data_IF_091027063199
#
_entry.id   IF_091027063199
#
_cell.length_a   1.000
_cell.length_b   1.000
_cell.length_c   1.000
_cell.angle_alpha   90.00
_cell.angle_beta   90.00
_cell.angle_gamma   90.00
#
_symmetry.space_group_name_H-M   'P 1'
#
loop_
_entity.id
_entity.type
_entity.pdbx_description
1 polymer ?
#
# COMPACT_ATOMS: atom_id res chain seq x y z
N UNK A 1 -25.44 25.03 -18.37
CA UNK A 1 -25.90 23.32 -17.97
C UNK A 1 -24.94 23.11 -17.21
N UNK A 2 -23.63 23.44 -16.64
CA UNK A 2 -22.35 23.50 -16.14
C UNK A 2 -22.56 23.55 -14.39
N UNK A 3 -23.26 24.46 -14.04
CA UNK A 3 -23.38 24.89 -12.63
C UNK A 3 -24.07 23.70 -12.05
N UNK A 4 -25.66 22.66 -12.93
CA UNK A 4 -26.57 22.01 -12.54
C UNK A 4 -25.89 20.70 -12.27
N UNK A 5 -25.21 20.86 -13.00
CA UNK A 5 -23.87 19.04 -12.52
C UNK A 5 -23.27 19.07 -10.94
N UNK A 6 -22.79 20.19 -10.41
CA UNK A 6 -21.72 20.55 -9.58
C UNK A 6 -22.64 20.56 -8.44
N UNK A 7 -24.26 20.53 -8.45
CA UNK A 7 -25.00 20.88 -7.12
C UNK A 7 -25.39 19.23 -7.13
N UNK A 8 -26.20 18.68 -8.38
CA UNK A 8 -26.31 17.48 -7.94
C UNK A 8 -25.00 16.60 -6.58
N UNK A 9 -23.83 16.37 -7.34
CA UNK A 9 -22.42 15.51 -6.91
C UNK A 9 -22.61 16.33 -5.17
N UNK A 10 -22.93 17.49 -4.43
CA UNK A 10 -22.96 17.67 -3.16
C UNK A 10 -24.08 16.95 -2.66
N UNK A 11 -24.91 16.74 -2.87
CA UNK A 11 -26.52 16.27 -2.10
C UNK A 11 -26.23 14.74 -2.55
N UNK A 12 -25.69 14.09 -3.54
CA UNK A 12 -25.10 12.50 -3.74
C UNK A 12 -24.07 12.48 -2.54
N UNK A 13 -23.01 13.24 -2.18
CA UNK A 13 -21.83 13.07 -1.43
C UNK A 13 -22.30 13.12 0.23
N UNK A 14 -23.40 14.23 0.40
CA UNK A 14 -23.77 14.35 1.54
C UNK A 14 -25.01 13.29 2.37
N UNK A 15 -25.94 12.82 0.86
CA UNK A 15 -26.46 11.47 0.98
C UNK A 15 -25.64 10.33 1.36
N UNK A 16 -24.32 9.77 0.63
CA UNK A 16 -23.64 8.60 0.70
C UNK A 16 -23.25 8.96 2.65
N UNK A 17 -22.92 10.27 2.82
CA UNK A 17 -22.33 10.26 4.46
C UNK A 17 -23.28 9.94 5.30
N UNK A 18 -24.35 10.41 5.59
CA UNK A 18 -25.84 10.13 6.17
C UNK A 18 -25.94 8.95 5.93
N UNK A 19 -26.29 7.86 4.57
CA UNK A 19 -26.20 6.93 4.30
C UNK A 19 -25.45 5.66 5.08
N UNK A 20 -24.09 6.07 5.65
CA UNK A 20 -22.96 5.36 6.49
C UNK A 20 -23.40 5.46 7.71
N UNK A 21 -24.04 6.67 8.26
CA UNK A 21 -24.04 6.61 9.56
C UNK A 21 -25.23 6.26 10.22
N UNK A 22 -26.18 5.52 9.17
CA UNK A 22 -27.85 5.20 9.78
C UNK A 22 -27.79 3.77 9.45
N UNK A 23 -27.44 2.85 8.75
CA UNK A 23 -27.40 1.68 8.64
C UNK A 23 -26.37 0.57 9.62
N UNK A 24 -25.68 1.73 10.84
CA UNK A 24 -24.91 0.28 11.41
C UNK A 24 -25.17 0.03 12.32
N UNK A 25 -26.41 -0.51 12.64
CA UNK A 25 -26.21 -1.34 14.21
C UNK A 25 -25.61 -2.20 14.56
N UNK A 26 -24.45 -2.19 15.91
CA UNK A 26 -23.66 -2.96 16.53
C UNK A 26 -24.79 -3.98 17.09
N UNK A 27 -25.15 -5.10 16.93
CA UNK A 27 -25.29 -6.28 17.64
C UNK A 27 -24.13 -6.55 19.15
N UNK A 28 -24.45 -6.21 19.99
CA UNK A 28 -23.39 -6.52 20.88
C UNK A 28 -24.23 -7.99 21.57
N UNK A 29 -23.20 -8.86 20.70
CA UNK A 29 -23.08 -10.29 21.62
C UNK A 29 -22.28 -10.04 22.89
N UNK A 30 -22.95 -10.60 24.03
CA UNK A 30 -21.19 -10.79 24.79
C UNK A 30 -20.17 -10.55 24.33
N UNK A 31 -18.92 -10.31 24.78
CA UNK A 31 -17.52 -10.21 24.11
C UNK A 31 -17.11 -11.05 25.02
N UNK A 32 -16.94 -12.42 23.89
CA UNK A 32 -16.46 -13.43 24.59
C UNK A 32 -15.08 -13.10 23.74
N UNK A 33 -13.98 -12.96 24.85
CA UNK A 33 -12.72 -12.67 24.88
C UNK A 33 -11.81 -13.20 23.94
N UNK A 34 -12.27 -14.40 23.75
CA UNK A 34 -11.32 -15.67 23.00
C UNK A 34 -11.81 -15.78 21.70
N UNK A 35 -13.03 -15.19 21.11
CA UNK A 35 -13.71 -15.85 19.90
C UNK A 35 -14.55 -14.27 19.45
N UNK A 36 -14.17 -14.09 18.50
CA UNK A 36 -14.86 -12.97 17.60
C UNK A 36 -15.16 -12.92 16.09
N UNK A 37 -16.08 -12.83 15.92
CA UNK A 37 -16.37 -12.34 14.51
C UNK A 37 -17.03 -10.95 13.85
N UNK A 38 -16.23 -10.04 12.88
CA UNK A 38 -16.67 -9.02 12.81
C UNK A 38 -16.46 -8.74 11.34
N UNK A 39 -17.34 -7.63 10.84
CA UNK A 39 -16.79 -6.74 9.80
C UNK A 39 -17.59 -5.42 9.46
N UNK A 40 -17.08 -4.71 8.42
CA UNK A 40 -17.49 -3.45 7.76
C UNK A 40 -17.78 -3.40 6.65
N UNK A 41 -18.90 -2.73 5.57
CA UNK A 41 -18.89 -2.59 4.63
C UNK A 41 -18.61 -1.15 4.64
N UNK A 42 -18.33 -0.11 3.32
CA UNK A 42 -18.00 1.09 3.64
C UNK A 42 -17.60 1.76 2.00
N UNK A 43 -17.87 2.99 1.72
CA UNK A 43 -17.34 3.45 0.72
C UNK A 43 -15.68 3.91 1.04
N UNK A 44 -15.26 3.50 -0.38
CA UNK A 44 -13.86 3.53 -0.14
C UNK A 44 -13.49 5.23 -1.72
N UNK A 45 -12.66 5.81 -0.84
CA UNK A 45 -12.56 7.40 -1.74
C UNK A 45 -11.05 7.71 -1.49
N UNK A 46 -10.43 7.85 -3.07
CA UNK A 46 -9.09 8.30 -2.76
C UNK A 46 -9.04 9.89 -3.54
N UNK A 47 -8.62 10.97 -2.64
CA UNK A 47 -8.50 12.29 -3.46
C UNK A 47 -6.82 12.45 -3.76
N UNK A 48 -5.93 12.34 -4.40
CA UNK A 48 -4.09 13.05 -4.32
C UNK A 48 -3.75 13.02 -5.66
N UNK A 49 -2.61 13.91 -5.57
CA UNK A 49 -1.69 13.98 -6.23
C UNK A 49 -1.51 13.07 -8.03
N UNK A 50 -1.39 11.71 -7.55
CA UNK A 50 -1.13 10.76 -7.78
C UNK A 50 -2.19 9.69 -8.23
N UNK A 51 -2.89 9.24 -7.29
CA UNK A 51 -4.15 8.34 -7.18
C UNK A 51 -5.44 9.18 -6.75
N UNK A 52 -6.72 8.76 -7.84
CA UNK A 52 -7.82 9.70 -7.46
C UNK A 52 -8.76 8.10 -7.69
N UNK A 53 -9.60 7.74 -6.61
CA UNK A 53 -10.67 6.58 -7.28
C UNK A 53 -11.75 6.93 -6.08
N UNK A 54 -12.59 6.29 -6.58
CA UNK A 54 -14.14 5.71 -5.51
C UNK A 54 -14.60 4.33 -5.63
N UNK A 55 -14.36 3.83 -4.74
CA UNK A 55 -15.33 2.40 -4.59
C UNK A 55 -16.26 1.40 -3.21
N UNK A 56 -16.22 0.40 -3.13
CA UNK A 56 -16.91 -0.24 -2.13
C UNK A 56 -16.17 -0.65 -1.88
N UNK A 57 -15.85 -0.81 -0.38
CA UNK A 57 -15.04 -2.30 0.90
C UNK A 57 -15.31 -2.85 1.46
N UNK A 58 -15.42 -4.12 1.80
CA UNK A 58 -16.04 -4.80 2.34
C UNK A 58 -14.79 -5.53 3.48
N UNK A 59 -14.92 -5.70 4.92
CA UNK A 59 -13.26 -5.99 5.57
C UNK A 59 -14.28 -7.28 6.30
N UNK A 60 -14.03 -8.24 7.24
CA UNK A 60 -14.04 -9.18 7.92
C UNK A 60 -12.70 -9.79 8.38
N UNK A 61 -13.35 -10.09 9.65
CA UNK A 61 -12.36 -10.68 10.10
C UNK A 61 -12.81 -12.13 11.29
N UNK A 62 -12.48 -12.98 11.51
CA UNK A 62 -12.84 -13.87 12.64
C UNK A 62 -11.53 -14.34 13.75
N UNK A 63 -11.81 -14.40 14.45
CA UNK A 63 -10.26 -14.88 15.67
C UNK A 63 -10.88 -15.86 16.56
N UNK A 64 -10.34 -17.03 16.94
CA UNK A 64 -10.10 -17.72 18.12
C UNK A 64 -8.86 -17.46 18.82
N UNK A 65 -8.89 -17.46 20.00
CA UNK A 65 -7.64 -17.52 20.89
C UNK A 65 -6.44 -16.72 20.89
N UNK A 66 -5.80 -16.92 19.90
CA UNK A 66 -4.38 -16.30 19.75
C UNK A 66 -4.53 -16.39 18.35
N UNK A 67 -5.30 -17.12 17.25
CA UNK A 67 -5.11 -16.87 15.65
C UNK A 67 -6.69 -15.88 15.21
N UNK A 68 -6.27 -15.03 14.44
CA UNK A 68 -6.98 -14.27 14.16
C UNK A 68 -6.89 -14.90 11.80
N UNK A 69 -7.89 -14.84 11.40
CA UNK A 69 -8.42 -14.56 9.97
C UNK A 69 -9.13 -13.30 9.84
N UNK A 70 -8.58 -12.46 8.81
CA UNK A 70 -8.62 -11.29 7.88
C UNK A 70 -9.25 -11.26 6.87
N UNK A 71 -10.20 -11.14 5.95
CA UNK A 71 -10.57 -10.83 4.69
C UNK A 71 -10.93 -9.15 4.28
N UNK A 72 -10.62 -8.94 3.18
CA UNK A 72 -11.36 -7.75 3.04
C UNK A 72 -11.03 -7.75 1.20
N UNK A 73 -12.14 -6.85 0.82
CA UNK A 73 -12.08 -6.74 -0.86
C UNK A 73 -11.95 -5.49 -1.16
N UNK A 74 -12.02 -4.66 -2.02
CA UNK A 74 -12.56 -3.69 -2.25
C UNK A 74 -12.49 -3.51 -4.11
N UNK A 75 -13.59 -3.00 -4.72
CA UNK A 75 -13.94 -2.51 -5.89
C UNK A 75 -14.22 -1.11 -6.03
N UNK A 76 -12.88 -0.43 -6.90
CA UNK A 76 -12.93 0.84 -7.05
C UNK A 76 -12.74 0.70 -8.67
N UNK A 77 -13.51 1.94 -8.67
CA UNK A 77 -12.63 3.28 -10.49
C UNK A 77 -12.01 3.74 -9.77
N UNK A 78 -10.68 3.42 -10.65
CA UNK A 78 -9.53 4.45 -10.44
C UNK A 78 -9.69 6.05 -11.90
N UNK A 79 -9.55 6.99 -11.66
CA UNK A 79 -9.78 7.95 -12.62
C UNK A 79 -8.38 8.03 -12.84
N UNK A 80 -7.13 8.03 -11.52
CA UNK A 80 -5.70 8.17 -11.83
C UNK A 80 -5.13 6.83 -10.93
N UNK A 81 -4.43 6.06 -11.11
CA UNK A 81 -3.72 5.52 -10.53
C UNK A 81 -1.29 5.69 -10.67
N UNK A 82 -0.83 4.77 -9.88
CA UNK A 82 0.47 5.52 -9.63
C UNK A 82 1.09 4.52 -11.35
N UNK A 83 0.24 4.28 -11.65
CA UNK A 83 0.81 3.26 -12.79
C UNK A 83 1.18 4.55 -14.38
N UNK A 84 0.77 3.70 -15.22
CA UNK A 84 0.60 4.99 -16.15
C UNK A 84 -0.12 5.79 -16.59
N UNK A 85 -0.20 7.36 -15.76
CA UNK A 85 -1.05 8.35 -15.31
C UNK A 85 -1.75 8.64 -16.28
N UNK A 86 -3.65 9.16 -16.48
CA UNK A 86 -4.00 9.34 -17.58
C UNK A 86 -4.37 8.98 -18.53
N UNK A 87 -3.79 7.68 -18.69
CA UNK A 87 -4.07 6.79 -20.06
C UNK A 87 -5.09 5.90 -20.22
N UNK A 88 -5.59 5.42 -19.14
CA UNK A 88 -6.30 4.25 -18.75
C UNK A 88 -7.38 4.08 -17.59
N UNK A 89 -8.28 4.86 -17.47
CA UNK A 89 -9.34 4.96 -15.97
C UNK A 89 -10.17 3.43 -16.24
N UNK A 90 -10.14 2.84 -14.97
CA UNK A 90 -9.97 1.69 -15.03
C UNK A 90 -11.12 0.77 -13.22
N UNK A 91 -12.04 -0.37 -13.50
CA UNK A 91 -11.86 -0.89 -12.46
C UNK A 91 -10.64 -1.70 -12.09
N UNK A 92 -10.56 -1.84 -10.91
CA UNK A 92 -9.54 -2.34 -10.28
C UNK A 92 -10.16 -3.26 -8.84
N UNK A 93 -10.24 -4.37 -8.62
CA UNK A 93 -10.25 -5.31 -7.75
C UNK A 93 -9.25 -5.75 -6.73
N UNK A 94 -9.30 -5.10 -5.66
CA UNK A 94 -8.06 -5.73 -4.62
C UNK A 94 -8.73 -6.58 -3.42
N UNK A 95 -8.07 -7.81 -3.24
CA UNK A 95 -8.67 -9.13 -2.57
C UNK A 95 -7.37 -9.39 -1.63
N UNK A 96 -7.39 -9.63 -0.10
CA UNK A 96 -6.71 -9.50 1.01
C UNK A 96 -6.88 -10.32 1.72
N UNK A 97 -6.36 -11.36 1.96
CA UNK A 97 -6.90 -12.54 2.97
C UNK A 97 -5.06 -12.74 4.34
N UNK A 98 -5.84 -12.22 5.20
CA UNK A 98 -4.42 -12.07 6.61
C UNK A 98 -4.51 -13.09 7.35
N UNK A 99 -3.47 -13.62 8.11
CA UNK A 99 -3.48 -14.53 8.91
C UNK A 99 -2.60 -13.96 10.49
N UNK A 100 -3.22 -13.73 11.31
CA UNK A 100 -2.37 -13.51 12.38
C UNK A 100 -2.26 -14.28 13.44
N UNK A 101 -1.02 -14.25 14.29
CA UNK A 101 -0.85 -14.84 15.47
C UNK A 101 -0.55 -13.57 16.71
N UNK A 102 -1.49 -13.91 17.87
CA UNK A 102 -1.07 -12.60 18.67
C UNK A 102 -1.11 -13.34 19.90
N UNK A 103 -0.33 -12.23 20.85
CA UNK A 103 0.31 -12.80 22.16
C UNK A 103 0.57 -11.73 22.86
N UNK A 104 0.85 -11.85 24.52
CA UNK A 104 0.26 -10.89 25.46
C UNK A 104 -0.70 -10.97 25.73
N UNK A 105 -0.98 -10.07 27.35
CA UNK A 105 -2.10 -9.50 27.81
C UNK A 105 -2.66 -8.95 26.84
N UNK A 106 -4.72 -9.65 26.96
CA UNK A 106 -5.38 -9.04 26.21
C UNK A 106 -5.71 -7.66 27.06
N UNK A 107 -6.17 -6.67 26.33
CA UNK A 107 -6.48 -5.07 26.38
C UNK A 107 -7.24 -4.52 26.23
N UNK A 108 -8.26 -3.78 26.21
CA UNK A 108 -9.32 -2.99 26.00
C UNK A 108 -8.62 -1.61 25.77
N UNK A 109 -7.84 -1.40 26.05
CA UNK A 109 -7.16 -0.08 26.14
C UNK A 109 -6.89 0.03 24.68
N UNK A 110 -6.62 -0.73 23.60
CA UNK A 110 -6.27 -0.62 21.64
C UNK A 110 -7.59 -1.20 21.01
N UNK A 111 -8.49 -1.80 21.45
CA UNK A 111 -8.82 -2.55 20.51
C UNK A 111 -9.75 -2.15 19.48
N UNK A 112 -10.00 -2.51 18.50
CA UNK A 112 -10.94 -2.60 17.59
C UNK A 112 -11.20 -1.08 16.62
N UNK A 113 -10.31 -0.28 16.93
CA UNK A 113 -10.93 1.12 15.90
C UNK A 113 -10.14 0.97 14.60
N UNK A 114 -9.08 -0.04 14.23
CA UNK A 114 -8.80 0.06 12.90
C UNK A 114 -9.19 -1.39 12.89
N UNK A 115 -9.60 -1.40 11.49
CA UNK A 115 -10.05 -2.52 10.69
C UNK A 115 -9.22 -2.59 9.25
N UNK A 116 -8.01 -2.86 9.42
CA UNK A 116 -7.29 -3.35 8.69
C UNK A 116 -6.82 -4.69 7.89
N UNK A 117 -6.35 -5.21 6.50
CA UNK A 117 -5.61 -6.36 6.75
C UNK A 117 -4.73 -7.14 7.21
N UNK A 118 -4.27 -6.10 7.86
CA UNK A 118 -3.26 -6.93 9.13
C UNK A 118 -3.81 -6.25 10.38
N UNK A 119 -4.82 -6.14 10.84
CA UNK A 119 -5.18 -5.13 11.82
C UNK A 119 -5.45 -6.56 12.99
N UNK A 120 -5.16 -6.33 14.32
CA UNK A 120 -5.23 -7.45 15.74
C UNK A 120 -6.78 -7.18 16.45
N UNK A 121 -8.04 -8.10 16.11
CA UNK A 121 -8.73 -7.75 16.64
C UNK A 121 -8.88 -8.67 18.06
N UNK A 122 -8.17 -9.36 18.12
CA UNK A 122 -7.67 -10.43 19.06
C UNK A 122 -7.61 -9.36 20.77
N UNK A 123 -7.58 -8.65 20.81
CA UNK A 123 -7.42 -7.60 21.54
C UNK A 123 -5.72 -8.27 22.69
N UNK A 124 -4.86 -8.40 21.47
CA UNK A 124 -3.70 -9.09 22.51
C UNK A 124 -2.92 -7.96 22.09
N UNK A 125 -1.74 -7.17 23.02
CA UNK A 125 -0.80 -6.23 23.08
C UNK A 125 -0.17 -6.57 21.41
N UNK A 126 0.10 -8.03 21.64
CA UNK A 126 1.39 -7.92 20.05
C UNK A 126 0.70 -8.86 19.58
N UNK A 127 0.57 -8.98 18.12
CA UNK A 127 0.53 -9.59 16.80
C UNK A 127 1.96 -9.51 15.91
N UNK A 128 1.93 -10.48 15.09
CA UNK A 128 2.55 -10.67 13.64
C UNK A 128 1.84 -11.47 12.71
N UNK A 129 1.91 -11.09 11.45
CA UNK A 129 0.58 -11.19 10.63
C UNK A 129 1.39 -11.21 8.76
N UNK A 130 0.46 -12.58 8.62
CA UNK A 130 0.81 -12.60 6.92
C UNK A 130 -0.46 -11.53 6.05
N UNK A 131 -0.29 -10.97 4.91
CA UNK A 131 -1.47 -11.07 3.88
C UNK A 131 -1.27 -11.13 2.75
N UNK A 132 -1.91 -12.13 2.50
CA UNK A 132 -1.51 -12.38 0.69
C UNK A 132 -2.70 -11.68 0.36
N UNK A 133 -2.07 -10.77 -0.89
CA UNK A 133 -3.00 -9.48 -1.63
C UNK A 133 -2.80 -9.91 -3.11
N UNK A 134 -4.22 -9.66 -3.55
CA UNK A 134 -4.44 -9.99 -4.99
C UNK A 134 -5.05 -8.58 -5.85
N UNK A 135 -4.49 -7.82 -6.95
CA UNK A 135 -5.04 -7.00 -7.75
C UNK A 135 -5.49 -7.26 -8.81
N UNK A 136 -6.04 -7.37 -9.00
CA UNK A 136 -7.00 -7.23 -10.23
C UNK A 136 -7.27 -6.15 -11.32
N UNK A 137 -7.14 -5.78 -12.42
CA UNK A 137 -7.61 -4.76 -13.05
C UNK A 137 -7.22 -4.79 -14.50
N UNK A 138 -8.13 -4.19 -15.51
CA UNK A 138 -8.07 -3.95 -16.96
C UNK A 138 -6.91 -3.48 -17.67
N UNK A 139 -5.56 -2.93 -16.51
CA UNK A 139 -4.59 -1.76 -17.22
C UNK A 139 -3.75 -2.85 -17.45
N UNK A 140 -3.74 -4.26 -17.33
CA UNK A 140 -2.23 -4.97 -17.35
C UNK A 140 -1.37 -4.67 -16.12
N UNK A 141 -1.79 -4.70 -15.03
CA UNK A 141 -0.84 -3.91 -13.50
C UNK A 141 -1.24 -5.22 -12.85
N UNK A 142 -1.95 -6.15 -13.07
CA UNK A 142 -2.88 -7.44 -12.29
C UNK A 142 -1.39 -7.90 -11.67
N UNK A 143 -1.52 -8.19 -10.56
CA UNK A 143 -0.37 -8.99 -9.64
C UNK A 143 -0.83 -9.12 -8.26
N UNK A 144 0.32 -10.00 -7.71
CA UNK A 144 0.06 -10.55 -6.20
C UNK A 144 0.69 -9.88 -5.09
N UNK A 145 1.38 -9.68 -4.12
CA UNK A 145 1.85 -9.46 -3.18
C UNK A 145 1.76 -9.92 -1.83
N UNK A 146 2.63 -9.93 -1.34
CA UNK A 146 2.84 -10.10 0.38
C UNK A 146 2.78 -9.15 1.26
N UNK A 147 2.21 -9.25 2.12
CA UNK A 147 2.45 -8.15 3.81
C UNK A 147 2.75 -8.87 4.86
N UNK A 148 3.79 -8.20 5.18
CA UNK A 148 4.12 -8.76 6.99
C UNK A 148 4.28 -7.91 7.65
N UNK A 149 3.48 -8.19 8.73
CA UNK A 149 2.88 -6.96 9.69
C UNK A 149 3.43 -7.14 11.10
N UNK A 150 4.19 -6.49 11.85
CA UNK A 150 4.17 -6.65 13.30
C UNK A 150 3.86 -5.71 14.42
N UNK A 151 3.16 -6.18 15.64
CA UNK A 151 2.77 -5.20 16.16
C UNK A 151 2.89 -5.52 17.27
N UNK A 152 3.68 -4.41 18.24
CA UNK A 152 4.09 -4.23 19.40
C UNK A 152 3.32 -3.35 20.10
N UNK A 153 2.39 -3.87 20.96
CA UNK A 153 1.29 -2.94 21.60
C UNK A 153 0.57 -1.44 20.72
N UNK A 154 1.21 -0.61 20.67
CA UNK A 154 0.80 0.52 20.22
C UNK A 154 1.82 0.74 18.81
N UNK A 155 3.21 0.11 18.39
CA UNK A 155 3.71 0.53 17.37
C UNK A 155 3.33 -0.76 16.47
N UNK A 156 3.88 -0.23 15.05
CA UNK A 156 3.81 -1.31 13.96
C UNK A 156 4.60 -1.13 13.46
N UNK A 157 5.38 -2.13 12.75
CA UNK A 157 5.91 -2.47 11.30
C UNK A 157 5.66 -2.89 10.64
N UNK A 158 4.91 -2.47 9.21
CA UNK A 158 4.15 -3.50 8.22
C UNK A 158 5.09 -2.92 6.93
N UNK A 159 5.31 -4.15 6.15
CA UNK A 159 5.80 -4.34 4.72
C UNK A 159 5.47 -5.13 3.72
N UNK A 160 5.21 -4.48 2.57
CA UNK A 160 4.78 -5.37 1.35
C UNK A 160 5.83 -5.13 -0.10
N UNK A 161 5.66 -6.75 -0.16
CA UNK A 161 7.19 -6.69 -1.69
C UNK A 161 5.93 -7.69 -2.32
N UNK A 162 6.70 -7.67 -3.69
CA UNK A 162 6.00 -8.63 -4.75
C UNK A 162 6.59 -9.97 -5.02
N UNK A 163 7.71 -10.34 -4.10
CA UNK A 163 8.36 -11.25 -4.10
C UNK A 163 7.59 -11.93 -2.79
N UNK A 164 6.45 -12.06 -2.00
CA UNK A 164 6.27 -12.02 -0.66
C UNK A 164 5.09 -12.22 -1.56
N UNK A 165 4.36 -12.87 -2.65
CA UNK A 165 3.11 -12.69 -3.09
C UNK A 165 3.55 -13.47 -4.58
N UNK A 166 4.35 -13.57 -5.27
CA UNK A 166 4.61 -13.80 -6.53
C UNK A 166 6.45 -14.23 -6.52
N UNK A 167 6.83 -14.41 -8.22
CA UNK A 167 8.46 -14.55 -8.40
C UNK A 167 8.55 -12.62 -8.65
N UNK A 168 9.57 -12.66 -7.38
CA UNK A 168 10.63 -11.53 -7.53
C UNK A 168 10.86 -10.71 -8.94
N UNK A 169 10.31 -9.99 -9.24
CA UNK A 169 10.43 -9.73 -10.64
C UNK A 169 10.42 -7.91 -11.02
N UNK A 170 10.06 -7.58 -9.40
CA UNK A 170 9.88 -5.96 -9.72
C UNK A 170 8.70 -5.54 -10.36
N UNK A 171 7.62 -5.64 -10.15
CA UNK A 171 6.90 -5.52 -11.49
C UNK A 171 5.98 -4.48 -10.34
N UNK A 172 5.38 -3.15 -10.99
CA UNK A 172 3.75 -2.62 -10.75
C UNK A 172 4.63 -2.79 -8.74
N UNK A 173 3.80 -3.15 -7.84
CA UNK A 173 3.93 -2.67 -6.90
C UNK A 173 4.83 -3.65 -6.40
N UNK A 174 6.06 -2.62 -5.99
CA UNK A 174 7.31 -3.65 -5.61
C UNK A 174 7.63 -3.70 -4.54
N UNK A 175 7.26 -2.47 -3.79
CA UNK A 175 7.15 -2.76 -2.55
C UNK A 175 6.63 -1.33 -1.43
N UNK A 176 6.12 -1.24 -0.25
CA UNK A 176 6.15 -0.51 0.95
C UNK A 176 6.21 -0.91 1.83
N UNK A 177 6.83 0.15 3.04
CA UNK A 177 7.49 -0.24 4.46
C UNK A 177 6.21 1.13 5.20
N UNK A 178 5.65 1.09 6.50
CA UNK A 178 4.59 1.81 7.13
C UNK A 178 5.13 1.31 8.69
N UNK A 179 5.55 2.56 9.33
CA UNK A 179 6.13 2.75 10.37
C UNK A 179 4.81 3.70 11.20
N UNK A 180 4.21 2.76 12.07
CA UNK A 180 3.00 3.82 12.61
C UNK A 180 3.14 3.58 14.09
N UNK A 181 2.48 4.14 14.73
CA UNK A 181 2.02 4.53 16.13
C UNK A 181 0.97 5.16 16.60
N UNK A 182 0.31 3.96 17.37
CA UNK A 182 -1.18 4.89 17.66
C UNK A 182 -1.43 5.46 19.22
N UNK A 183 -2.32 6.25 18.81
CA UNK A 183 -2.48 7.34 19.93
C UNK A 183 -4.07 7.05 19.83
N UNK A 184 -4.87 6.37 21.27
CA UNK A 184 -6.68 6.51 20.77
C UNK A 184 -6.78 5.57 19.88
N UNK A 185 -7.09 6.51 18.88
CA UNK A 185 -8.55 5.89 17.50
C UNK A 185 -7.45 6.77 16.84
N UNK A 186 -6.49 7.18 16.85
CA UNK A 186 -5.66 7.93 15.42
C UNK A 186 -4.08 7.20 15.38
N UNK A 187 -3.61 6.99 14.02
CA UNK A 187 -2.33 6.59 13.90
C UNK A 187 -1.40 7.72 13.25
N UNK A 188 -0.72 7.57 13.66
CA UNK A 188 0.63 8.42 12.67
C UNK A 188 1.79 7.75 12.32
N UNK A 189 1.78 7.74 11.29
CA UNK A 189 2.67 6.54 10.45
C UNK A 189 3.65 7.55 9.30
N UNK A 190 4.91 6.80 9.24
CA UNK A 190 5.68 6.96 7.99
C UNK A 190 5.80 6.08 6.79
N UNK A 191 5.03 6.25 5.76
CA UNK A 191 4.94 5.49 5.32
C UNK A 191 5.79 5.53 3.40
N UNK A 192 5.77 4.45 2.83
CA UNK A 192 6.75 4.58 1.94
C UNK A 192 6.15 3.31 0.85
N UNK A 193 6.20 4.08 -0.52
CA UNK A 193 5.38 3.16 -1.62
C UNK A 193 6.27 3.01 -3.08
N UNK A 194 6.61 2.23 -3.25
CA UNK A 194 7.33 2.04 -4.32
C UNK A 194 6.49 1.25 -5.81
N UNK A 195 6.67 2.35 -6.85
CA UNK A 195 6.05 1.40 -8.06
C UNK A 195 6.92 1.58 -9.28
N UNK A 196 6.94 0.36 -9.72
CA UNK A 196 7.81 0.29 -10.85
C UNK A 196 7.33 -0.41 -12.48
N UNK A 197 7.95 -0.18 -13.61
CA UNK A 197 7.30 -0.95 -14.77
C UNK A 197 7.54 -2.07 -14.53
N UNK A 198 7.30 -3.00 -15.28
CA UNK A 198 7.29 -4.51 -15.35
C UNK A 198 9.12 -5.10 -15.77
N UNK A 199 9.26 -5.47 -14.81
CA UNK A 199 11.31 -5.71 -15.13
C UNK A 199 11.29 -7.37 -15.54
N UNK A 200 10.35 -8.07 -15.23
CA UNK A 200 10.16 -9.36 -15.51
C UNK A 200 10.91 -9.98 -16.84
N UNK A 201 10.86 -9.19 -18.05
CA UNK A 201 11.54 -9.90 -18.88
C UNK A 201 12.42 -9.15 -19.53
N UNK A 202 13.39 -8.34 -18.54
CA UNK A 202 14.18 -6.77 -19.17
C UNK A 202 14.89 -7.81 -19.26
N UNK A 203 16.10 -7.38 -19.90
CA UNK A 203 17.93 -8.07 -20.00
C UNK A 203 18.60 -7.17 -18.81
N UNK A 204 19.53 -7.76 -18.84
CA UNK A 204 20.92 -7.37 -17.18
C UNK A 204 21.58 -6.96 -18.06
N UNK A 205 22.13 -5.75 -17.85
CA UNK A 205 23.26 -5.26 -18.61
C UNK A 205 24.56 -4.90 -17.27
N UNK A 206 25.36 -5.89 -17.25
CA UNK A 206 26.55 -5.81 -16.37
C UNK A 206 27.29 -4.48 -17.17
N UNK A 207 27.17 -3.41 -16.63
CA UNK A 207 28.14 -1.97 -16.71
C UNK A 207 29.30 -1.80 -15.75
N UNK A 208 30.38 -2.15 -15.56
CA UNK A 208 31.12 -1.84 -14.93
C UNK A 208 31.14 -0.10 -14.54
N UNK A 209 30.51 0.99 -15.23
CA UNK A 209 30.58 2.28 -15.21
C UNK A 209 29.04 2.73 -14.12
N UNK A 210 27.97 1.73 -14.35
CA UNK A 210 26.88 1.94 -13.63
C UNK A 210 27.25 1.29 -11.82
N UNK A 211 26.65 2.17 -11.36
CA UNK A 211 26.98 2.17 -9.32
C UNK A 211 26.37 0.66 -8.78
N UNK A 212 26.50 -0.50 -9.16
CA UNK A 212 25.59 -1.45 -8.95
C UNK A 212 26.28 -2.70 -9.12
N UNK A 213 26.22 -3.52 -8.02
CA UNK A 213 27.25 -4.84 -7.80
C UNK A 213 26.64 -5.37 -8.87
N UNK A 214 26.00 -5.91 -9.56
CA UNK A 214 25.04 -6.80 -10.01
C UNK A 214 24.54 -6.13 -11.48
N UNK A 215 24.81 -4.57 -11.94
CA UNK A 215 24.34 -4.01 -12.83
C UNK A 215 23.18 -3.60 -12.75
N UNK A 216 22.22 -3.25 -13.72
CA UNK A 216 21.23 -3.04 -13.97
C UNK A 216 20.08 -3.43 -14.94
N UNK A 217 18.82 -3.54 -14.79
CA UNK A 217 17.31 -4.18 -15.86
C UNK A 217 17.38 -2.93 -16.46
N UNK A 218 17.46 -3.05 -18.02
CA UNK A 218 17.07 -2.40 -19.40
C UNK A 218 15.11 -1.86 -19.38
N UNK A 219 15.11 -1.01 -18.90
CA UNK A 219 13.34 -0.85 -18.94
C UNK A 219 12.94 -0.07 -19.56
N UNK A 220 13.88 0.15 -21.15
CA UNK A 220 13.67 0.89 -22.56
C UNK A 220 12.30 0.21 -23.34
N UNK A 221 12.32 -0.51 -22.85
CA UNK A 221 11.28 -1.59 -23.54
C UNK A 221 10.15 -2.30 -22.81
N UNK A 222 10.31 -2.07 -21.26
CA UNK A 222 9.73 -2.60 -20.33
C UNK A 222 7.92 -2.07 -20.39
N UNK A 223 7.07 -3.20 -20.24
CA UNK A 223 5.87 -2.64 -20.37
C UNK A 223 5.78 -1.84 -18.81
N UNK A 224 5.23 -0.09 -19.17
CA UNK A 224 5.26 0.94 -18.50
C UNK A 224 6.76 1.16 -17.51
N UNK A 225 8.15 0.61 -18.15
CA UNK A 225 9.03 0.74 -17.85
C UNK A 225 9.53 2.59 -17.73
N UNK A 226 8.58 3.09 -18.49
CA UNK A 226 9.09 4.76 -18.07
C UNK A 226 8.44 5.14 -16.99
N UNK A 227 7.53 4.63 -16.64
CA UNK A 227 7.20 4.63 -15.18
C UNK A 227 7.84 4.47 -13.71
N UNK A 228 7.91 5.71 -12.44
CA UNK A 228 8.42 5.17 -11.45
C UNK A 228 8.04 6.08 -10.20
N UNK A 229 7.73 5.29 -9.04
CA UNK A 229 7.10 6.06 -8.43
C UNK A 229 8.55 5.78 -6.69
N UNK A 230 8.56 6.67 -6.06
CA UNK A 230 9.49 6.50 -4.78
C UNK A 230 9.34 7.59 -4.18
N UNK A 231 7.76 7.19 -3.11
CA UNK A 231 6.86 8.03 -2.29
C UNK A 231 7.39 7.69 -0.93
N UNK A 232 7.36 8.69 -0.15
CA UNK A 232 7.97 8.73 1.01
C UNK A 232 6.74 9.83 1.82
N UNK A 233 6.04 9.47 2.90
CA UNK A 233 4.72 10.32 3.06
C UNK A 233 4.84 10.19 4.96
N UNK A 234 4.22 11.32 5.20
CA UNK A 234 3.78 11.26 6.80
C UNK A 234 2.33 11.15 6.53
N UNK A 235 1.91 9.99 7.25
CA UNK A 235 0.19 9.97 7.29
C UNK A 235 -0.55 10.30 8.87
N UNK A 236 -1.46 10.43 8.54
CA UNK A 236 -2.37 10.36 9.27
C UNK A 236 -3.75 9.45 9.29
N UNK A 237 -3.66 8.70 10.07
CA UNK A 237 -4.95 7.84 10.18
C UNK A 237 -6.31 8.00 11.46
N UNK A 238 -7.54 8.17 11.15
CA UNK A 238 -8.50 8.62 11.89
C UNK A 238 -9.54 7.29 11.77
N UNK A 239 -9.34 6.19 13.11
CA UNK A 239 -10.68 5.55 13.04
C UNK A 239 -12.04 6.61 13.38
N UNK A 240 -13.14 6.00 13.10
CA UNK A 240 -14.14 6.77 12.48
C UNK A 240 -14.98 5.33 13.23
N UNK A 241 -16.70 6.12 13.85
CA UNK A 241 -17.58 4.67 14.15
C UNK A 241 -17.83 3.71 12.97
N UNK A 242 -18.01 3.01 13.16
CA UNK A 242 -18.35 1.43 12.63
C UNK A 242 -16.81 1.09 11.98
N UNK A 243 -15.77 1.48 11.84
CA UNK A 243 -14.73 0.93 11.85
C UNK A 243 -14.36 1.72 10.56
N UNK A 244 -14.94 2.69 10.34
CA UNK A 244 -14.45 3.18 9.22
C UNK A 244 -13.49 4.20 9.44
N UNK A 245 -12.27 4.95 8.44
CA UNK A 245 -11.20 5.19 8.65
C UNK A 245 -11.12 6.17 7.71
N UNK A 246 -10.43 7.94 8.15
CA UNK A 246 -10.01 8.82 7.22
C UNK A 246 -8.61 8.60 7.37
N UNK A 247 -8.36 9.31 6.42
CA UNK A 247 -6.64 9.51 6.17
C UNK A 247 -6.09 10.75 5.38
N UNK A 248 -5.30 10.97 5.93
CA UNK A 248 -4.44 12.68 5.40
C UNK A 248 -3.31 11.72 5.23
N UNK A 249 -2.25 12.74 4.03
CA UNK A 249 -1.05 12.23 3.55
C UNK A 249 0.06 13.34 2.68
N UNK A 250 0.85 13.86 3.58
CA UNK A 250 1.63 14.95 2.58
C UNK A 250 3.39 14.26 2.51
N UNK A 251 3.81 14.32 1.02
CA UNK A 251 4.93 13.89 1.15
C UNK A 251 5.88 14.39 0.13
N UNK A 252 6.86 13.14 -0.44
CA UNK A 252 7.64 13.27 -2.14
C UNK A 252 7.43 12.42 -2.75
N UNK A 253 7.47 12.34 -3.66
CA UNK A 253 7.47 11.62 -4.77
C UNK A 253 8.48 11.31 -5.35
N UNK A 254 9.99 10.98 -5.38
CA UNK A 254 10.80 11.11 -5.64
C UNK A 254 11.87 9.72 -6.25
N UNK A 255 12.55 9.54 -7.85
CA UNK A 255 13.22 8.20 -7.92
C UNK A 255 14.17 8.25 -6.97
N UNK A 256 14.84 9.12 -6.43
CA UNK A 256 16.37 8.95 -5.23
C UNK A 256 15.24 8.16 -4.08
N UNK A 257 14.30 8.34 -3.51
CA UNK A 257 13.98 7.67 -2.36
C UNK A 257 13.84 6.23 -2.64
N UNK A 258 12.99 5.73 -3.70
CA UNK A 258 13.01 4.08 -4.60
C UNK A 258 14.64 3.96 -4.57
N UNK A 259 15.63 4.48 -5.58
CA UNK A 259 16.55 4.21 -5.59
C UNK A 259 17.22 3.59 -4.04
N UNK A 260 17.41 4.66 -3.11
CA UNK A 260 18.04 4.25 -1.74
C UNK A 260 16.99 2.82 -1.20
N UNK A 261 15.80 2.83 -1.23
CA UNK A 261 15.02 2.27 -0.01
C UNK A 261 15.31 0.61 -0.81
N UNK A 262 14.97 0.76 -2.43
CA UNK A 262 14.56 -0.30 -3.13
C UNK A 262 16.26 -0.91 -3.34
N UNK A 263 17.14 -0.68 -4.13
CA UNK A 263 18.30 -0.58 -4.59
C UNK A 263 19.27 -0.76 -4.12
N UNK A 264 19.86 0.27 -2.84
CA UNK A 264 21.23 0.22 -2.27
C UNK A 264 20.42 -0.53 -0.31
N UNK A 265 19.45 -0.37 -0.04
CA UNK A 265 19.12 -1.09 0.99
C UNK A 265 18.58 -2.71 0.83
N UNK A 266 17.49 -2.67 0.11
CA UNK A 266 17.37 -4.21 0.05
C UNK A 266 17.93 -4.95 -1.18
N UNK A 267 18.20 -4.30 -2.06
CA UNK A 267 19.00 -5.41 -3.07
C UNK A 267 20.54 -5.24 -3.42
N UNK A 268 21.09 -4.26 -2.71
CA UNK A 268 22.49 -4.10 -2.05
C UNK A 268 22.99 -5.23 -1.09
N UNK A 269 21.88 -5.05 -0.44
CA UNK A 269 21.93 -6.12 1.06
C UNK A 269 23.37 -5.60 1.52
N UNK A 270 24.10 -4.51 1.46
CA UNK A 270 25.27 -4.24 2.54
C UNK A 270 25.52 -4.71 3.65
N UNK A 271 24.33 -5.31 4.44
CA UNK A 271 24.39 -5.74 6.31
C UNK A 271 24.59 -7.66 6.07
N UNK A 272 23.96 -7.91 4.59
CA UNK A 272 24.59 -9.19 4.18
C UNK A 272 25.81 -9.73 3.06
N UNK A 273 26.60 -11.09 4.12
CA UNK A 273 27.53 -11.09 3.32
C UNK A 273 27.39 -11.79 1.91
N UNK A 274 27.89 -11.47 1.11
CA UNK A 274 27.95 -11.73 -0.37
C UNK A 274 27.71 -13.29 -0.86
N UNK A 275 28.35 -14.25 0.00
CA UNK A 275 28.07 -15.41 0.06
C UNK A 275 27.08 -16.00 0.59
N UNK A 276 26.14 -15.26 0.81
CA UNK A 276 24.49 -15.33 1.71
C UNK A 276 23.55 -14.89 0.67
N UNK A 277 23.73 -13.68 -0.18
CA UNK A 277 23.39 -13.36 -1.02
C UNK A 277 22.75 -14.30 -2.64
N UNK A 278 22.48 -14.96 -2.26
CA UNK A 278 21.97 -15.96 -3.81
C UNK A 278 21.54 -14.93 -4.75
N UNK A 279 20.12 -14.20 -5.00
CA UNK A 279 19.62 -13.65 -5.91
C UNK A 279 20.16 -12.21 -6.43
N UNK A 280 21.33 -12.23 -5.72
CA UNK A 280 22.21 -11.09 -7.12
C UNK A 280 21.77 -10.37 -7.78
N UNK A 281 20.80 -9.41 -6.59
CA UNK A 281 19.60 -8.78 -7.44
C UNK A 281 20.13 -7.20 -8.10
N UNK A 282 20.12 -7.68 -9.78
CA UNK A 282 20.28 -6.27 -10.55
C UNK A 282 19.30 -4.94 -10.00
N UNK A 283 20.07 -3.51 -10.35
CA UNK A 283 19.11 -2.45 -9.94
C UNK A 283 17.96 -1.91 -11.02
N UNK A 284 17.00 -1.88 -10.82
CA UNK A 284 15.81 -0.95 -11.37
C UNK A 284 16.45 0.47 -11.51
N UNK A 285 16.86 0.55 -12.62
CA UNK A 285 17.49 2.15 -12.42
C UNK A 285 16.28 3.27 -12.22
N UNK A 286 16.90 4.55 -11.91
CA UNK A 286 16.07 5.04 -11.92
C UNK A 286 15.19 6.24 -13.18
N UNK A 287 14.47 6.93 -13.14
CA UNK A 287 13.77 7.01 -14.36
C UNK A 287 14.67 8.51 -14.40
N UNK A 288 14.71 9.07 -15.57
CA UNK A 288 14.98 10.76 -15.66
C UNK A 288 14.48 11.64 -16.41
N UNK A 289 14.27 12.82 -16.73
CA UNK A 289 13.77 13.94 -17.18
C UNK A 289 13.15 13.58 -18.39
N UNK A 290 13.14 12.90 -19.51
CA UNK A 290 12.61 12.31 -20.16
C UNK A 290 11.97 11.21 -20.63
N UNK A 291 12.12 10.36 -19.46
CA UNK A 291 11.04 9.04 -18.89
C UNK A 291 12.24 7.98 -19.14
N UNK A 292 13.34 7.88 -19.89
CA UNK A 292 14.25 6.90 -19.82
C UNK A 292 14.71 6.71 -18.58
N UNK A 293 15.59 5.47 -18.61
CA UNK A 293 16.55 4.81 -17.35
C UNK A 293 17.45 5.90 -17.10
N UNK A 294 17.67 6.24 -15.85
CA UNK A 294 18.87 7.23 -15.88
C UNK A 294 20.28 5.94 -15.56
N UNK A 295 20.93 6.07 -16.40
CA UNK A 295 22.54 5.12 -16.28
C UNK A 295 23.61 5.86 -16.46
N UNK A 296 23.23 7.47 -15.01
CA UNK A 296 24.42 8.70 -15.06
C UNK A 296 25.39 8.85 -16.18
N UNK A 297 25.10 8.92 -17.36
CA UNK A 297 25.54 9.53 -18.35
C UNK A 297 25.77 10.98 -18.18
N UNK A 298 26.32 11.72 -19.00
CA UNK A 298 26.82 13.31 -18.07
C UNK A 298 25.74 13.68 -18.29
N UNK A 299 25.18 14.01 -19.95
CA UNK A 299 23.68 14.69 -19.78
C UNK A 299 22.35 14.53 -19.57
N UNK A 300 22.25 13.29 -18.45
CA UNK A 300 20.98 13.06 -18.37
C UNK A 300 20.74 13.37 -16.84
N UNK A 301 19.45 13.94 -16.40
CA UNK A 301 18.79 14.86 -15.14
C UNK A 301 18.14 13.82 -14.89
N UNK A 302 17.55 13.24 -13.16
CA UNK A 302 16.57 12.46 -12.47
C UNK A 302 15.31 13.25 -13.03
N UNK A 303 14.55 12.10 -13.10
CA UNK A 303 13.02 12.86 -12.97
C UNK A 303 13.11 13.98 -11.54
N UNK A 304 12.28 15.01 -11.87
CA UNK A 304 12.14 16.32 -11.02
C UNK A 304 11.02 15.35 -9.59
N UNK A 305 11.51 15.59 -8.81
CA UNK A 305 10.52 15.13 -7.63
C UNK A 305 9.12 16.29 -7.81
N UNK A 306 7.99 15.26 -7.00
CA UNK A 306 6.93 16.18 -6.82
C UNK A 306 6.25 15.94 -5.46
N UNK A 307 5.67 16.85 -5.41
CA UNK A 307 4.59 16.61 -4.03
C UNK A 307 3.49 15.93 -3.95
N UNK A 308 3.56 15.64 -2.64
CA UNK A 308 2.30 14.34 -3.10
C UNK A 308 1.28 15.26 -1.62
N UNK A 309 0.37 15.24 -1.55
CA UNK A 309 -0.90 15.44 -0.79
C UNK A 309 -2.11 14.54 -1.37
N UNK A 310 -2.47 13.73 -0.17
CA UNK A 310 -3.37 12.60 -0.37
C UNK A 310 -4.56 12.53 0.90
N UNK A 311 -6.10 12.40 0.56
CA UNK A 311 -7.05 12.14 1.13
C UNK A 311 -7.84 11.17 1.33
N UNK A 312 -7.85 10.25 2.16
CA UNK A 312 -8.41 8.93 2.07
C UNK A 312 -9.77 8.34 2.86
N UNK A 313 -10.76 7.72 2.33
CA UNK A 313 -11.55 7.12 3.06
C UNK A 313 -11.24 5.82 2.77
N UNK A 314 -11.36 5.14 4.25
CA UNK A 314 -11.29 3.39 4.03
C UNK A 314 -9.74 3.52 3.17
N UNK A 315 -8.72 4.11 3.75
CA UNK A 315 -7.43 3.65 2.57
C UNK A 315 -7.29 2.27 2.11
N UNK A 316 -6.08 2.14 1.78
CA UNK A 316 -5.61 0.68 1.38
C UNK A 316 -4.42 1.60 1.64
N UNK A 317 -3.47 0.42 2.55
CA UNK A 317 -1.88 0.82 3.19
C UNK A 317 -1.08 1.14 2.37
N UNK A 318 -0.57 0.64 0.93
CA UNK A 318 0.17 1.41 0.18
C UNK A 318 -0.22 1.23 -1.49
N UNK A 319 -1.27 0.69 -2.03
CA UNK A 319 -1.88 1.14 -3.35
C UNK A 319 -3.47 0.83 -3.56
#
# INVERSE_FOLDING_TARGET
MKQKKLFYWHYFIVFCLLFNLVLSKSTQAQPNLNEGVGGTIGISLSLGSHQNSLGVVFKAYYFFEQVQFNFQTRWQYNVTTYGPPRLLPGIEVQTNYGLMFGWGKQTEVQAYAFLLPFGNQMKRLNALGYVFNVYHDKIKTSQTTGTIAFQANRFWLVTENDALGDMAVDKFRTGGVWIAYQVQNTMIALNTRFWTGNSGRTPVIENANYPAQYGYRDMSNAMYGRFSHGILTMQVLQALPYRQIIGAEVGLDAEIIRHFLQNKLIHDLYFVPSKWNPSKNPHVPMIDADGLPYTYQPNQRIKPSQGVLHLTLNPYLFY
#
